data_IF_355881214534
#
_entry.id   IF_355881214534
#
_cell.length_a   1.000
_cell.length_b   1.000
_cell.length_c   1.000
_cell.angle_alpha   90.00
_cell.angle_beta   90.00
_cell.angle_gamma   90.00
#
_symmetry.space_group_name_H-M   'P 1'
#
loop_
_entity.id
_entity.type
_entity.pdbx_description
1 polymer ?
#
# COMPACT_ATOMS: atom_id res chain seq x y z
N UNK A 1 22.99 -54.30 65.85
CA UNK A 1 22.04 -54.22 64.41
C UNK A 1 22.51 -52.83 63.96
N UNK A 2 23.46 -52.75 63.01
CA UNK A 2 23.74 -51.50 62.52
C UNK A 2 22.25 -50.95 61.38
N UNK A 3 21.68 -49.88 61.15
CA UNK A 3 20.51 -49.62 60.37
C UNK A 3 21.28 -48.23 59.82
N UNK A 4 21.42 -48.55 58.37
CA UNK A 4 21.96 -47.83 57.43
C UNK A 4 20.63 -46.85 56.81
N UNK A 5 21.14 -45.57 56.78
CA UNK A 5 20.03 -45.11 55.89
C UNK A 5 20.26 -45.13 54.75
N UNK A 6 18.96 -45.08 53.57
CA UNK A 6 18.71 -45.07 52.21
C UNK A 6 19.28 -43.11 51.90
N UNK A 7 20.05 -43.27 50.63
CA UNK A 7 20.54 -42.13 50.25
C UNK A 7 18.89 -42.03 48.93
N UNK A 8 18.64 -41.26 49.38
CA UNK A 8 17.76 -40.37 48.24
C UNK A 8 18.60 -39.49 47.18
N UNK A 9 18.74 -40.09 45.84
CA UNK A 9 19.36 -39.59 44.85
C UNK A 9 18.28 -38.46 44.26
N UNK A 10 18.66 -37.25 44.45
CA UNK A 10 17.90 -36.17 43.60
C UNK A 10 18.04 -36.26 42.28
N UNK A 11 17.45 -36.07 41.22
CA UNK A 11 17.38 -36.36 39.93
C UNK A 11 17.39 -34.70 39.87
N UNK A 12 18.42 -34.28 39.18
CA UNK A 12 18.93 -32.75 38.60
C UNK A 12 17.59 -32.64 37.27
N UNK A 13 16.73 -32.07 37.62
CA UNK A 13 15.92 -31.83 35.96
C UNK A 13 16.98 -30.27 35.48
N UNK A 14 17.40 -31.18 34.03
CA UNK A 14 18.51 -30.20 33.20
C UNK A 14 17.03 -29.07 32.64
N UNK A 15 17.31 -28.09 33.26
CA UNK A 15 16.24 -27.04 32.55
C UNK A 15 16.99 -26.62 30.93
N UNK A 16 16.28 -27.40 30.11
CA UNK A 16 16.91 -26.56 28.72
C UNK A 16 16.49 -25.70 28.22
N UNK A 17 17.69 -24.61 28.52
CA UNK A 17 17.79 -23.23 28.02
C UNK A 17 17.26 -23.42 26.37
N UNK A 18 16.01 -22.41 26.48
CA UNK A 18 15.40 -21.83 25.22
C UNK A 18 16.99 -21.64 23.92
N UNK A 19 16.91 -22.32 23.16
CA UNK A 19 18.21 -22.28 21.98
C UNK A 19 17.60 -20.62 21.61
N UNK A 20 18.74 -19.86 21.20
CA UNK A 20 19.15 -18.50 20.76
C UNK A 20 18.25 -18.63 19.66
N UNK A 21 17.33 -17.56 19.39
CA UNK A 21 17.04 -16.77 18.02
C UNK A 21 18.06 -16.52 17.71
N UNK A 22 17.90 -16.19 16.27
CA UNK A 22 18.99 -15.84 15.04
C UNK A 22 18.94 -14.41 16.15
N UNK A 23 19.77 -13.92 16.26
CA UNK A 23 20.48 -12.14 16.40
C UNK A 23 20.26 -11.73 14.77
N UNK A 24 19.51 -10.64 14.76
CA UNK A 24 19.34 -9.81 13.18
C UNK A 24 17.41 -10.56 12.81
N UNK A 25 17.11 -11.26 13.37
CA UNK A 25 15.38 -11.15 13.20
C UNK A 25 14.99 -9.53 13.33
N UNK A 26 15.02 -8.60 12.69
CA UNK A 26 14.03 -7.43 12.44
C UNK A 26 12.71 -7.81 13.46
N UNK A 27 12.18 -7.13 14.62
CA UNK A 27 11.02 -7.16 14.75
C UNK A 27 9.97 -7.40 14.10
N UNK A 28 9.02 -8.57 13.99
CA UNK A 28 7.85 -9.00 13.06
C UNK A 28 7.53 -7.83 12.68
N UNK A 29 7.47 -7.38 11.72
CA UNK A 29 6.57 -6.30 10.61
C UNK A 29 5.12 -6.32 11.03
N UNK A 30 4.75 -5.41 11.94
CA UNK A 30 3.46 -5.51 11.89
C UNK A 30 2.93 -5.15 10.63
N UNK A 31 1.99 -6.38 9.96
CA UNK A 31 1.68 -6.15 8.64
C UNK A 31 0.39 -5.09 8.93
N UNK A 32 0.69 -4.12 7.79
CA UNK A 32 -0.71 -3.13 7.96
C UNK A 32 -1.81 -4.06 7.42
N UNK A 33 -2.76 -3.30 8.62
CA UNK A 33 -4.29 -3.49 8.71
C UNK A 33 -4.50 -3.45 7.68
N UNK A 34 -5.99 -4.36 6.96
CA UNK A 34 -6.25 -4.40 5.97
C UNK A 34 -7.42 -2.99 5.90
N UNK A 35 -7.51 -2.32 4.64
CA UNK A 35 -8.82 -1.70 4.55
C UNK A 35 -9.30 -1.97 3.62
N UNK A 36 -10.76 -2.17 4.56
CA UNK A 36 -11.71 -2.89 3.92
C UNK A 36 -13.05 -1.06 3.48
N UNK A 37 -13.79 -0.70 2.96
CA UNK A 37 -14.29 -0.05 2.48
C UNK A 37 -15.53 0.56 3.47
N UNK A 38 -15.69 -0.40 4.75
CA UNK A 38 -16.54 0.31 5.79
C UNK A 38 -15.49 0.69 6.59
N UNK A 39 -14.07 0.17 6.68
CA UNK A 39 -13.32 1.24 7.17
C UNK A 39 -12.68 2.17 7.08
N UNK A 40 -12.47 2.41 5.90
CA UNK A 40 -12.90 4.26 5.02
C UNK A 40 -13.82 4.96 5.14
N UNK A 41 -15.32 4.14 5.01
CA UNK A 41 -16.37 5.15 5.13
C UNK A 41 -16.24 5.84 7.10
N UNK A 42 -16.00 4.69 7.53
CA UNK A 42 -15.73 5.39 9.31
C UNK A 42 -14.82 6.55 9.74
N UNK A 43 -13.34 5.74 8.81
CA UNK A 43 -12.56 7.13 8.83
C UNK A 43 -12.86 8.35 7.96
N UNK A 44 -13.83 8.71 6.96
CA UNK A 44 -14.38 9.21 6.35
C UNK A 44 -15.50 10.76 7.34
N UNK A 45 -15.81 9.89 8.06
CA UNK A 45 -16.93 10.21 9.18
C UNK A 45 -16.57 10.64 10.42
N UNK A 46 -15.00 10.20 10.75
CA UNK A 46 -14.48 10.40 12.02
C UNK A 46 -13.52 11.63 11.36
N UNK A 47 -13.19 11.87 10.63
CA UNK A 47 -12.56 12.77 10.06
C UNK A 47 -13.22 14.31 10.37
N UNK A 48 -14.50 14.64 10.24
CA UNK A 48 -15.83 15.70 10.48
C UNK A 48 -15.58 16.31 9.48
N UNK A 49 -14.61 16.19 8.36
CA UNK A 49 -15.07 16.68 6.88
C UNK A 49 -16.13 16.78 5.78
N UNK A 50 -16.11 17.59 5.40
CA UNK A 50 -17.15 17.26 4.23
C UNK A 50 -16.58 16.46 3.10
N UNK A 51 -17.05 15.79 2.48
CA UNK A 51 -16.82 14.78 1.89
C UNK A 51 -17.79 14.19 0.67
N UNK A 52 -17.64 14.28 -0.86
CA UNK A 52 -18.94 13.63 -1.77
C UNK A 52 -18.73 12.09 -1.75
N UNK A 53 -19.41 11.71 -0.89
CA UNK A 53 -19.59 10.54 -0.86
C UNK A 53 -20.15 9.67 -1.89
N UNK A 54 -21.00 9.82 -2.66
CA UNK A 54 -21.12 9.55 -4.07
C UNK A 54 -20.23 9.42 -4.84
N UNK A 55 -19.64 10.29 -5.30
CA UNK A 55 -17.99 10.08 -5.98
C UNK A 55 -17.64 9.15 -5.65
N UNK A 56 -17.06 8.90 -4.18
CA UNK A 56 -16.44 8.17 -3.87
C UNK A 56 -16.33 6.72 -3.59
N UNK A 57 -18.25 6.48 -3.55
CA UNK A 57 -18.78 5.42 -3.89
C UNK A 57 -18.72 4.89 -4.65
N UNK A 58 -19.18 5.38 -6.19
CA UNK A 58 -18.65 5.03 -7.25
C UNK A 58 -17.55 5.08 -7.84
N UNK A 59 -16.64 5.65 -7.29
CA UNK A 59 -15.24 5.79 -7.64
C UNK A 59 -15.19 3.78 -7.23
N UNK A 60 -15.29 3.38 -5.52
CA UNK A 60 -15.20 2.53 -4.99
C UNK A 60 -15.77 1.49 -5.90
N UNK A 61 -16.84 1.39 -6.38
CA UNK A 61 -17.38 0.30 -6.69
C UNK A 61 -16.99 0.22 -8.16
N UNK A 62 -16.88 1.13 -9.12
CA UNK A 62 -16.04 0.95 -10.39
C UNK A 62 -14.63 0.16 -10.25
N UNK A 63 -13.92 0.69 -9.05
CA UNK A 63 -12.69 0.13 -9.01
C UNK A 63 -12.87 -1.82 -8.35
N UNK A 64 -13.44 -1.95 -7.58
CA UNK A 64 -14.02 -3.34 -6.91
C UNK A 64 -14.20 -4.23 -8.21
N UNK A 65 -15.41 -3.26 -9.00
CA UNK A 65 -15.71 -4.42 -10.15
C UNK A 65 -14.64 -5.06 -11.20
N UNK A 66 -13.58 -3.79 -11.27
CA UNK A 66 -12.57 -3.49 -12.40
C UNK A 66 -11.36 -4.95 -12.04
N UNK A 67 -11.47 -5.47 -10.59
CA UNK A 67 -10.17 -6.14 -9.82
C UNK A 67 -10.77 -7.44 -9.21
N UNK A 68 -12.45 -7.32 -9.43
CA UNK A 68 -13.21 -8.49 -9.13
C UNK A 68 -12.66 -9.89 -9.41
N UNK A 69 -11.82 -10.28 -8.27
CA UNK A 69 -11.19 -11.82 -8.68
C UNK A 69 -9.78 -11.84 -8.25
N UNK A 70 -8.98 -10.79 -8.82
CA UNK A 70 -7.70 -10.24 -8.27
C UNK A 70 -7.39 -10.29 -7.40
N UNK A 71 -6.36 -10.68 -6.56
CA UNK A 71 -5.70 -11.09 -5.34
C UNK A 71 -3.89 -10.61 -5.54
N UNK A 72 -3.63 -9.78 -4.45
CA UNK A 72 -2.05 -9.38 -4.58
C UNK A 72 -1.38 -10.61 -4.05
N UNK A 73 -0.09 -10.04 -4.34
CA UNK A 73 0.76 -11.35 -4.16
C UNK A 73 1.12 -12.14 -2.76
N UNK A 74 0.35 -10.84 -2.18
CA UNK A 74 0.14 -11.07 -0.34
C UNK A 74 -1.29 -12.25 -0.02
N UNK A 75 -2.05 -12.15 -1.27
CA UNK A 75 -3.09 -13.03 -0.64
C UNK A 75 -4.38 -12.04 -0.56
N UNK A 76 -4.26 -11.33 -0.50
CA UNK A 76 -5.28 -10.13 -0.20
C UNK A 76 -6.24 -9.78 -1.48
N UNK A 77 -7.51 -9.70 -1.80
CA UNK A 77 -7.97 -9.14 -2.60
C UNK A 77 -7.34 -7.55 -3.19
N UNK A 78 -7.33 -7.36 -4.35
CA UNK A 78 -6.75 -6.54 -4.78
C UNK A 78 -7.13 -4.78 -4.50
N UNK A 79 -8.70 -5.14 -4.31
CA UNK A 79 -9.19 -3.94 -4.00
C UNK A 79 -8.39 -3.27 -2.38
N UNK A 80 -7.94 -4.46 -1.69
CA UNK A 80 -7.59 -3.73 -0.33
C UNK A 80 -6.73 -2.46 -0.50
N UNK A 81 -5.68 -2.85 -1.80
CA UNK A 81 -4.83 -1.53 -2.20
C UNK A 81 -5.22 0.19 -2.24
N UNK A 82 -5.89 0.02 -3.11
CA UNK A 82 -6.40 0.83 -3.71
C UNK A 82 -7.25 1.81 -2.73
N UNK A 83 -7.58 0.89 -1.41
CA UNK A 83 -8.44 1.44 -0.24
C UNK A 83 -7.71 1.73 0.51
N UNK A 84 -6.15 1.53 0.65
CA UNK A 84 -5.13 1.60 1.88
C UNK A 84 -4.25 2.81 1.02
N UNK A 85 -4.37 2.78 -0.54
CA UNK A 85 -4.29 4.15 -0.69
C UNK A 85 -5.01 5.41 -0.75
N UNK A 86 -6.44 5.47 -0.17
CA UNK A 86 -7.26 5.97 -0.12
C UNK A 86 -7.22 6.32 1.48
N UNK A 87 -6.81 5.78 1.97
CA UNK A 87 -6.98 5.70 3.34
C UNK A 87 -5.70 7.05 3.93
N UNK A 88 -4.54 6.30 3.19
CA UNK A 88 -3.25 7.68 3.60
C UNK A 88 -3.48 9.01 2.95
N UNK A 89 -4.15 8.90 1.67
CA UNK A 89 -4.61 10.32 1.31
C UNK A 89 -5.91 10.87 2.13
N UNK A 90 -6.45 10.37 2.72
CA UNK A 90 -7.61 10.86 3.12
C UNK A 90 -6.81 11.15 4.68
N UNK A 91 -6.35 10.57 5.59
CA UNK A 91 -5.52 11.03 6.30
C UNK A 91 -4.12 12.42 6.38
N UNK A 92 -4.19 12.64 5.21
CA UNK A 92 -3.31 13.44 4.68
C UNK A 92 -4.25 14.56 4.55
N UNK A 93 -5.66 14.52 5.05
CA UNK A 93 -6.35 15.94 4.59
C UNK A 93 -7.24 16.37 3.17
N UNK A 94 -6.57 15.51 2.13
CA UNK A 94 -7.21 15.55 0.86
C UNK A 94 -8.49 15.58 0.61
N UNK A 95 -8.79 16.48 -0.51
CA UNK A 95 -9.91 16.73 -1.00
C UNK A 95 -10.64 14.93 -1.90
N UNK A 96 -12.04 15.24 -1.93
CA UNK A 96 -12.94 14.05 -2.61
C UNK A 96 -12.40 13.59 -3.92
N UNK A 97 -11.77 14.63 -4.87
CA UNK A 97 -11.52 14.11 -5.81
C UNK A 97 -10.17 13.49 -6.08
N UNK A 98 -9.38 14.09 -4.79
CA UNK A 98 -8.18 13.03 -5.00
C UNK A 98 -8.06 11.21 -4.38
N UNK A 99 -8.97 11.26 -3.19
CA UNK A 99 -9.59 10.39 -2.60
C UNK A 99 -10.44 9.59 -3.84
N UNK A 100 -11.09 10.01 -4.45
CA UNK A 100 -11.61 8.98 -5.79
C UNK A 100 -10.20 8.44 -6.96
N UNK A 101 -9.42 9.31 -7.19
CA UNK A 101 -8.35 9.32 -7.72
C UNK A 101 -7.81 8.01 -7.05
N UNK A 102 -7.32 8.29 -6.07
CA UNK A 102 -6.52 7.02 -5.18
C UNK A 102 -7.37 5.88 -5.37
N UNK A 103 -8.87 5.63 -5.18
CA UNK A 103 -9.04 4.07 -5.49
C UNK A 103 -9.04 4.01 -6.67
N UNK A 104 -9.15 4.96 -8.24
CA UNK A 104 -9.10 4.61 -9.34
C UNK A 104 -7.75 4.62 -9.85
N UNK A 105 -7.14 4.43 -9.48
CA UNK A 105 -5.40 4.86 -9.89
C UNK A 105 -4.88 3.44 -10.41
N UNK A 106 -5.22 2.52 -10.55
CA UNK A 106 -4.80 1.30 -11.03
C UNK A 106 -5.80 0.69 -12.24
N UNK A 107 -6.86 1.63 -12.74
CA UNK A 107 -8.11 0.73 -13.41
C UNK A 107 -8.13 0.97 -14.81
N UNK A 108 -7.16 1.84 -15.09
CA UNK A 108 -7.01 2.25 -16.79
C UNK A 108 -6.00 1.35 -17.25
N UNK A 109 -4.68 1.14 -16.47
CA UNK A 109 -3.81 0.41 -16.56
C UNK A 109 -4.09 -1.25 -16.62
N UNK A 110 -5.32 -1.52 -15.57
CA UNK A 110 -5.39 -2.81 -15.13
C UNK A 110 -6.78 -3.86 -15.82
N UNK A 111 -7.36 -2.29 -16.26
CA UNK A 111 -8.66 -2.74 -17.31
C UNK A 111 -8.98 -2.20 -18.95
N UNK A 112 -9.90 -2.47 -19.41
CA UNK A 112 -10.42 -1.58 -20.51
C UNK A 112 -10.74 -0.23 -20.24
N UNK A 113 -10.98 0.02 -19.07
CA UNK A 113 -11.58 1.21 -18.70
C UNK A 113 -10.59 2.47 -19.15
N UNK A 114 -10.94 3.33 -19.87
CA UNK A 114 -10.38 4.10 -20.65
C UNK A 114 -10.46 6.12 -19.58
N UNK A 115 -9.44 7.01 -20.39
CA UNK A 115 -9.53 7.83 -19.15
C UNK A 115 -10.54 8.99 -20.14
N UNK A 116 -11.14 8.62 -21.02
CA UNK A 116 -12.67 9.30 -21.49
C UNK A 116 -13.75 8.96 -20.44
N UNK A 117 -13.77 7.24 -20.09
CA UNK A 117 -14.44 6.74 -19.59
C UNK A 117 -14.97 7.39 -18.06
N UNK A 118 -13.89 7.47 -17.94
CA UNK A 118 -13.47 8.35 -16.11
C UNK A 118 -13.79 9.72 -15.99
N UNK A 119 -13.32 10.62 -17.60
CA UNK A 119 -14.07 12.30 -17.21
C UNK A 119 -15.41 12.34 -17.55
N UNK A 120 -16.20 11.28 -18.63
CA UNK A 120 -17.70 11.54 -18.27
C UNK A 120 -18.05 10.92 -17.02
N UNK A 121 -17.86 10.24 -16.45
CA UNK A 121 -18.04 9.32 -15.24
C UNK A 121 -17.99 10.00 -13.94
N UNK A 122 -16.36 11.21 -13.99
CA UNK A 122 -16.18 11.82 -12.61
C UNK A 122 -15.34 13.10 -12.85
N UNK A 123 -15.53 13.29 -13.72
CA UNK A 123 -15.08 15.00 -14.44
C UNK A 123 -13.17 14.81 -15.15
N UNK A 124 -13.12 15.52 -15.84
CA UNK A 124 -11.61 16.15 -15.97
C UNK A 124 -10.88 16.03 -14.67
N UNK A 125 -10.81 16.58 -13.74
CA UNK A 125 -9.86 16.66 -12.19
C UNK A 125 -9.46 15.06 -12.21
N UNK A 126 -10.51 14.25 -12.02
CA UNK A 126 -10.37 13.22 -11.07
C UNK A 126 -9.36 12.24 -12.35
N UNK A 127 -10.14 12.28 -13.60
CA UNK A 127 -9.29 11.43 -15.06
C UNK A 127 -8.10 12.26 -15.16
N UNK A 128 -7.81 13.37 -15.20
CA UNK A 128 -6.43 14.02 -15.14
C UNK A 128 -5.53 13.55 -13.82
N UNK A 129 -5.66 13.62 -12.49
CA UNK A 129 -5.10 13.22 -11.30
C UNK A 129 -4.60 11.76 -11.94
N UNK A 130 -5.55 10.81 -12.21
CA UNK A 130 -5.20 9.27 -13.02
C UNK A 130 -4.27 8.90 -13.99
N UNK A 131 -4.76 9.44 -14.75
CA UNK A 131 -3.65 10.33 -15.89
C UNK A 131 -1.92 10.23 -15.62
N UNK A 132 -1.85 11.78 -14.54
CA UNK A 132 -0.60 11.76 -14.02
C UNK A 132 0.14 10.54 -13.30
N UNK A 133 -0.75 10.14 -12.16
CA UNK A 133 -0.28 8.78 -11.97
C UNK A 133 0.19 7.73 -12.55
N UNK A 134 -0.63 7.39 -13.72
CA UNK A 134 -0.77 6.12 -14.69
C UNK A 134 1.07 6.60 -15.59
N UNK A 135 1.06 7.96 -15.93
CA UNK A 135 2.69 8.23 -16.11
C UNK A 135 3.75 8.30 -15.42
N UNK A 136 3.98 8.72 -14.51
CA UNK A 136 4.69 8.63 -13.61
C UNK A 136 4.91 6.88 -13.23
N UNK A 137 4.20 5.77 -13.31
CA UNK A 137 3.93 4.69 -13.39
C UNK A 137 5.31 3.88 -14.16
N UNK A 138 4.94 4.50 -15.85
CA UNK A 138 5.53 3.67 -17.09
C UNK A 138 6.54 4.38 -17.39
N UNK A 139 7.53 4.47 -16.17
CA UNK A 139 8.49 4.77 -16.76
C UNK A 139 9.62 4.16 -16.26
N UNK A 140 9.94 3.45 -17.59
CA UNK A 140 10.77 2.52 -17.37
C UNK A 140 12.47 2.98 -17.65
N UNK A 141 13.45 2.72 -17.47
CA UNK A 141 14.85 2.87 -17.03
C UNK A 141 16.00 2.36 -17.73
N UNK A 142 16.76 2.38 -18.20
CA UNK A 142 18.24 1.59 -18.87
C UNK A 142 19.61 1.90 -18.47
N UNK A 143 19.41 2.99 -17.23
CA UNK A 143 20.51 3.07 -16.38
C UNK A 143 20.30 4.00 -14.99
N UNK A 144 20.96 4.11 -14.16
CA UNK A 144 20.57 4.79 -13.14
C UNK A 144 20.62 6.16 -12.38
N UNK A 145 21.58 6.61 -13.53
CA UNK A 145 22.03 8.38 -13.28
C UNK A 145 20.94 8.69 -13.93
N UNK A 146 21.07 8.20 -15.65
CA UNK A 146 19.31 8.82 -16.02
C UNK A 146 18.00 8.65 -15.80
N UNK A 147 18.17 7.44 -14.91
CA UNK A 147 16.92 7.22 -14.34
C UNK A 147 16.56 8.42 -13.28
N UNK A 148 17.35 9.28 -12.28
CA UNK A 148 17.47 9.88 -11.85
C UNK A 148 16.84 11.44 -11.72
N UNK A 149 18.24 11.43 -13.01
CA UNK A 149 17.56 12.81 -13.81
C UNK A 149 15.85 12.90 -13.87
N UNK A 150 16.02 12.10 -15.16
CA UNK A 150 14.82 11.69 -15.55
C UNK A 150 13.24 11.59 -14.93
N UNK A 151 13.21 10.99 -13.59
CA UNK A 151 12.50 11.00 -12.81
C UNK A 151 12.49 12.35 -12.40
N UNK A 152 13.28 12.92 -12.06
CA UNK A 152 13.62 14.42 -11.15
C UNK A 152 12.75 15.34 -12.59
N UNK A 153 13.26 14.99 -13.16
CA UNK A 153 12.12 16.14 -14.52
C UNK A 153 10.76 15.85 -14.60
N UNK A 154 10.33 14.36 -14.40
CA UNK A 154 9.17 14.03 -14.62
C UNK A 154 7.73 14.42 -13.27
N UNK A 155 8.80 14.43 -11.98
CA UNK A 155 8.32 14.36 -11.13
C UNK A 155 8.10 16.45 -11.01
N UNK A 156 8.84 17.46 -11.18
CA UNK A 156 9.01 18.70 -11.47
C UNK A 156 7.94 18.62 -12.59
N UNK A 157 7.27 18.13 -13.66
CA UNK A 157 6.12 18.18 -14.85
C UNK A 157 4.84 18.27 -14.25
N UNK A 158 5.21 16.94 -13.04
CA UNK A 158 3.89 16.47 -12.98
C UNK A 158 3.22 17.37 -11.53
N UNK A 159 4.12 17.84 -10.67
CA UNK A 159 4.20 19.08 -10.01
C UNK A 159 3.51 20.63 -10.48
N UNK A 160 4.05 20.80 -11.23
CA UNK A 160 3.85 21.66 -11.94
C UNK A 160 2.35 21.63 -13.03
N UNK A 161 1.50 20.37 -12.78
CA UNK A 161 0.53 20.29 -12.86
C UNK A 161 -0.74 20.51 -11.76
N UNK A 162 -0.15 19.36 -11.04
CA UNK A 162 -1.39 19.14 -10.13
C UNK A 162 -0.08 18.40 -9.13
N UNK A 163 0.01 18.70 -7.83
CA UNK A 163 0.63 17.94 -6.74
C UNK A 163 0.23 17.46 -6.09
N UNK A 164 -1.10 16.95 -5.86
CA UNK A 164 -2.07 15.72 -5.94
C UNK A 164 -1.92 14.39 -6.66
N UNK A 165 -1.18 14.36 -7.38
CA UNK A 165 -0.75 13.38 -8.44
C UNK A 165 0.27 12.97 -7.49
N UNK A 166 1.41 13.48 -7.29
CA UNK A 166 3.11 13.20 -6.32
C UNK A 166 2.21 12.35 -5.20
N UNK A 167 1.31 13.17 -4.56
CA UNK A 167 1.14 12.44 -3.07
C UNK A 167 0.05 11.04 -3.26
N UNK A 168 -0.54 11.06 -3.95
CA UNK A 168 -1.53 9.60 -4.65
C UNK A 168 -0.56 8.70 -4.75
N UNK A 169 0.54 9.20 -5.99
CA UNK A 169 2.08 8.07 -6.08
C UNK A 169 3.12 8.05 -5.01
N UNK A 170 3.36 9.26 -3.87
CA UNK A 170 4.09 8.51 -2.51
C UNK A 170 2.95 7.94 -1.63
N UNK A 171 2.08 7.90 -1.48
CA UNK A 171 0.52 7.03 -0.76
C UNK A 171 0.90 5.56 -1.63
N UNK A 172 1.00 5.48 -2.91
CA UNK A 172 0.88 3.70 -3.20
C UNK A 172 2.12 3.13 -3.34
N UNK A 173 3.49 4.39 -2.84
CA UNK A 173 4.84 3.62 -3.08
C UNK A 173 4.85 2.88 -1.84
N UNK A 174 4.08 4.09 -0.78
CA UNK A 174 4.47 3.23 0.96
C UNK A 174 3.63 2.39 1.38
N UNK A 175 2.67 2.32 0.51
CA UNK A 175 1.78 0.56 0.49
C UNK A 175 2.27 -0.15 0.34
N UNK A 176 3.15 -0.10 -0.92
CA UNK A 176 3.59 -0.89 -1.51
C UNK A 176 4.59 -1.38 -0.73
N UNK A 177 5.59 -0.75 -0.24
CA UNK A 177 6.22 -1.19 0.63
C UNK A 177 5.89 -1.68 1.63
N UNK A 178 5.11 -1.08 2.48
CA UNK A 178 4.50 -1.62 3.54
C UNK A 178 4.11 -3.44 3.79
N UNK A 179 3.35 -3.94 2.10
CA UNK A 179 3.33 -4.88 1.73
C UNK A 179 4.46 -5.88 1.38
N UNK A 180 5.38 -5.19 1.06
CA UNK A 180 6.89 -5.87 0.64
C UNK A 180 7.36 -7.12 0.82
N UNK A 181 6.94 -7.49 2.04
CA UNK A 181 7.48 -8.91 2.65
C UNK A 181 6.71 -9.94 2.04
N UNK A 182 5.74 -9.67 1.07
CA UNK A 182 5.50 -10.84 0.24
C UNK A 182 5.97 -10.74 -1.01
N UNK A 183 7.21 -10.21 -1.39
CA UNK A 183 8.41 -9.65 -2.82
C UNK A 183 9.59 -10.94 -1.67
N UNK A 184 10.34 -11.62 -3.32
CA UNK A 184 11.30 -11.78 -2.88
C UNK A 184 12.43 -10.87 -2.65
N UNK A 185 13.56 -11.18 -1.89
CA UNK A 185 14.24 -10.56 -1.39
C UNK A 185 15.17 -9.89 -1.97
N UNK A 186 15.19 -9.81 -3.46
CA UNK A 186 16.07 -8.92 -4.18
C UNK A 186 14.92 -7.99 -5.01
N UNK A 187 13.62 -8.27 -4.98
CA UNK A 187 12.87 -7.59 -5.66
C UNK A 187 12.21 -6.05 -4.37
N UNK A 188 12.71 -6.79 -2.98
CA UNK A 188 12.36 -5.51 -1.90
C UNK A 188 13.70 -4.68 -2.10
N UNK A 189 14.89 -5.13 -2.06
CA UNK A 189 16.01 -4.27 -2.23
C UNK A 189 15.61 -3.15 -3.06
N UNK A 190 15.28 -3.71 -4.47
CA UNK A 190 15.57 -3.07 -6.10
C UNK A 190 14.17 -1.97 -5.47
N UNK A 191 13.05 -2.21 -4.88
CA UNK A 191 12.09 -0.94 -4.79
C UNK A 191 12.35 -0.17 -3.47
N UNK A 192 13.26 -0.69 -2.78
CA UNK A 192 13.82 0.23 -1.68
C UNK A 192 14.93 1.05 -1.99
N UNK A 193 15.86 0.89 -3.38
CA UNK A 193 16.25 1.88 -3.74
C UNK A 193 16.06 2.46 -4.30
N UNK A 194 15.01 2.67 -5.23
CA UNK A 194 13.96 3.50 -6.30
C UNK A 194 13.11 4.39 -5.53
N UNK A 195 13.22 4.44 -3.76
CA UNK A 195 12.09 5.14 -3.17
C UNK A 195 13.06 6.47 -2.68
#
# INVERSE_FOLDING_TARGET
>A
HLHQPVQETATVAATAQPADAPEGALPSEVRPEIVTWEKLCEAIKASGRAYDMDMIEKAYNLANDAHKGVCRRSGEPYICHPLAVARLVLDLGMDSESIAAALLHDVVEDTPTTLDDLTAQFGSEVAQMVDGVTKLTKIQFSNIEELQAENLRKMLLAMSRDVRVMIIKLCDRLHNMRTGDAWPEQKRRDKARET
#
